data_IF_893992376795
#
_entry.id   IF_893992376795
#
_cell.length_a   1.000
_cell.length_b   1.000
_cell.length_c   1.000
_cell.angle_alpha   90.00
_cell.angle_beta   90.00
_cell.angle_gamma   90.00
#
_symmetry.space_group_name_H-M   'P 1'
#
loop_
_entity.id
_entity.type
_entity.pdbx_description
1 polymer ?
#
# COMPACT_ATOMS: atom_id res chain seq x y z
N UNK A 1 58.09 30.22 2.98
CA UNK A 1 58.13 31.25 4.30
C UNK A 1 58.70 32.70 3.78
N UNK A 2 57.88 34.02 3.74
CA UNK A 2 58.38 34.85 2.79
C UNK A 2 58.10 34.37 1.20
N UNK A 3 58.13 35.18 0.28
CA UNK A 3 58.61 35.87 -1.17
C UNK A 3 56.93 35.71 -1.99
N UNK A 4 56.67 36.60 -2.30
CA UNK A 4 55.81 37.54 -4.07
C UNK A 4 54.21 36.93 -4.17
N UNK A 5 53.46 37.25 -4.69
CA UNK A 5 53.27 38.54 -5.73
C UNK A 5 53.67 38.11 -6.84
N UNK A 6 52.46 37.75 -8.20
CA UNK A 6 52.60 38.75 -8.83
C UNK A 6 51.33 38.37 -10.38
N UNK A 7 50.73 38.85 -10.68
CA UNK A 7 49.69 38.96 -11.72
C UNK A 7 50.26 39.45 -12.77
N UNK A 8 50.46 39.18 -14.24
CA UNK A 8 50.67 40.07 -15.32
C UNK A 8 51.07 38.68 -16.28
N UNK A 9 50.05 39.18 -17.37
CA UNK A 9 49.80 39.16 -18.96
C UNK A 9 51.15 38.68 -19.55
N UNK A 10 51.25 38.04 -20.95
CA UNK A 10 52.35 38.21 -21.86
C UNK A 10 51.43 37.48 -23.15
N UNK A 11 51.40 38.25 -24.53
CA UNK A 11 50.55 37.72 -25.36
C UNK A 11 51.71 37.89 -27.00
N UNK A 12 52.03 37.07 -27.40
CA UNK A 12 52.14 37.44 -29.15
C UNK A 12 51.52 35.81 -29.92
N UNK A 13 51.13 36.29 -31.16
CA UNK A 13 51.56 36.76 -32.68
C UNK A 13 52.06 36.43 -33.38
N UNK A 14 51.26 36.09 -34.74
CA UNK A 14 52.01 35.66 -35.60
C UNK A 14 52.74 34.35 -36.10
N UNK A 15 52.50 33.80 -37.47
CA UNK A 15 51.97 33.97 -38.59
C UNK A 15 52.16 32.93 -39.09
N UNK A 16 51.19 33.17 -40.38
CA UNK A 16 51.47 32.52 -41.75
C UNK A 16 51.52 30.92 -42.32
N UNK A 17 51.51 30.78 -43.59
CA UNK A 17 50.81 30.88 -44.62
C UNK A 17 50.18 29.72 -45.45
N UNK A 18 49.12 29.29 -46.44
CA UNK A 18 48.51 28.21 -46.95
C UNK A 18 50.29 27.55 -47.95
N UNK A 19 50.14 26.35 -48.30
CA UNK A 19 50.88 26.12 -49.84
C UNK A 19 51.17 24.39 -50.07
N UNK A 20 50.21 24.20 -51.15
CA UNK A 20 50.80 22.52 -51.75
C UNK A 20 50.81 22.65 -52.80
N UNK A 21 51.53 21.80 -53.61
CA UNK A 21 50.97 21.76 -55.10
C UNK A 21 51.09 19.89 -55.57
N UNK A 22 50.18 19.18 -56.07
CA UNK A 22 50.35 18.02 -57.23
C UNK A 22 50.90 17.21 -56.83
N UNK A 23 50.11 15.39 -57.13
CA UNK A 23 49.29 15.58 -58.08
C UNK A 23 49.01 14.08 -58.00
N UNK A 24 48.07 12.87 -58.60
CA UNK A 24 46.90 13.22 -59.91
C UNK A 24 46.14 11.98 -59.88
N UNK A 25 45.03 11.56 -60.34
CA UNK A 25 44.98 12.23 -62.19
C UNK A 25 42.70 12.57 -61.96
N UNK A 26 42.23 12.00 -63.23
CA UNK A 26 40.88 12.08 -63.08
C UNK A 26 40.67 11.06 -64.39
N UNK A 27 39.29 10.56 -65.05
CA UNK A 27 38.23 11.54 -64.68
C UNK A 27 36.37 10.67 -64.75
N UNK A 28 35.68 11.59 -63.99
CA UNK A 28 34.18 11.99 -64.94
C UNK A 28 33.05 10.39 -64.17
N UNK A 29 32.14 10.60 -64.25
CA UNK A 29 30.81 9.95 -64.01
C UNK A 29 29.59 11.04 -63.37
N UNK A 30 28.52 11.07 -64.97
CA UNK A 30 27.29 11.89 -64.10
C UNK A 30 26.45 10.84 -63.21
N UNK A 31 25.85 12.00 -62.25
CA UNK A 31 24.78 11.73 -61.87
C UNK A 31 23.01 11.93 -61.91
N UNK A 32 21.62 12.52 -61.22
CA UNK A 32 20.59 13.52 -61.43
C UNK A 32 19.47 12.10 -61.15
N UNK A 33 18.59 12.39 -60.54
CA UNK A 33 17.17 11.96 -60.52
C UNK A 33 16.70 10.80 -60.76
N UNK A 34 15.49 10.63 -59.76
CA UNK A 34 14.14 9.97 -59.42
C UNK A 34 13.04 9.73 -60.22
N UNK A 35 12.11 9.23 -60.17
CA UNK A 35 11.60 8.32 -59.45
C UNK A 35 10.59 6.89 -59.87
N UNK A 36 10.21 6.38 -58.80
CA UNK A 36 8.68 5.73 -59.10
C UNK A 36 8.36 4.05 -58.03
N UNK A 37 7.77 4.40 -57.26
CA UNK A 37 6.40 3.05 -56.37
C UNK A 37 6.91 1.55 -57.09
N UNK A 38 7.15 0.92 -56.67
CA UNK A 38 6.19 -0.59 -56.40
C UNK A 38 5.32 -1.34 -57.48
N UNK A 39 5.65 -2.48 -57.72
CA UNK A 39 5.36 -4.05 -57.41
C UNK A 39 6.58 -4.99 -57.85
N UNK A 40 6.76 -5.98 -57.27
CA UNK A 40 5.38 -7.23 -55.97
C UNK A 40 5.72 -8.53 -56.54
N UNK A 41 6.54 -9.12 -55.81
CA UNK A 41 6.44 -10.61 -55.78
C UNK A 41 7.73 -11.45 -56.09
N UNK A 42 7.63 -12.58 -55.88
CA UNK A 42 8.64 -13.40 -56.38
C UNK A 42 10.19 -12.85 -56.19
N UNK A 43 11.41 -13.99 -55.91
CA UNK A 43 11.19 -15.47 -55.18
C UNK A 43 12.96 -15.94 -55.68
N UNK A 44 13.58 -16.13 -54.93
CA UNK A 44 14.72 -17.21 -55.15
C UNK A 44 16.12 -16.73 -55.81
N UNK A 45 17.60 -17.34 -54.93
CA UNK A 45 18.31 -17.71 -55.49
C UNK A 45 19.38 -16.74 -56.52
N UNK A 46 20.75 -16.48 -56.25
CA UNK A 46 21.73 -17.39 -54.87
C UNK A 46 22.56 -15.83 -54.64
N UNK A 47 23.32 -15.70 -53.21
CA UNK A 47 24.57 -16.67 -52.89
C UNK A 47 25.78 -15.81 -53.42
N UNK A 48 26.85 -15.44 -52.59
CA UNK A 48 27.68 -15.76 -51.22
C UNK A 48 27.80 -14.57 -50.72
N UNK A 49 28.36 -14.88 -49.12
CA UNK A 49 28.91 -13.80 -48.16
C UNK A 49 29.00 -13.63 -46.99
N UNK A 50 29.80 -14.56 -46.31
CA UNK A 50 30.17 -13.90 -44.94
C UNK A 50 28.91 -14.34 -43.76
N UNK A 51 28.67 -15.31 -43.57
CA UNK A 51 27.60 -15.88 -42.20
C UNK A 51 28.29 -15.40 -40.64
N UNK A 52 27.90 -14.47 -39.74
CA UNK A 52 27.85 -14.95 -38.42
C UNK A 52 27.31 -16.30 -37.17
N UNK A 53 28.29 -16.52 -36.56
CA UNK A 53 28.36 -17.34 -35.60
C UNK A 53 27.28 -17.01 -34.38
N UNK A 54 26.24 -18.26 -34.39
CA UNK A 54 25.12 -18.08 -33.09
C UNK A 54 24.83 -19.68 -33.28
N UNK A 55 25.61 -20.90 -32.57
CA UNK A 55 25.78 -21.97 -32.21
C UNK A 55 24.53 -22.47 -31.39
N UNK A 56 23.61 -23.33 -32.26
CA UNK A 56 22.52 -23.81 -31.56
C UNK A 56 22.89 -25.42 -31.12
N UNK A 57 23.30 -25.75 -29.58
CA UNK A 57 23.76 -27.17 -29.31
C UNK A 57 22.68 -28.43 -28.83
N UNK A 58 22.04 -29.01 -29.85
CA UNK A 58 21.24 -30.09 -29.58
C UNK A 58 21.95 -31.06 -28.91
N UNK A 59 20.84 -31.86 -28.00
CA UNK A 59 21.30 -33.04 -27.00
C UNK A 59 19.63 -33.12 -26.78
N UNK A 60 19.71 -35.16 -26.50
CA UNK A 60 18.96 -35.68 -27.43
C UNK A 60 16.96 -36.21 -26.45
N UNK A 61 16.42 -36.45 -27.30
CA UNK A 61 15.37 -37.07 -26.99
C UNK A 61 15.23 -38.20 -27.25
N UNK A 62 14.96 -38.96 -26.57
CA UNK A 62 14.39 -41.01 -26.31
C UNK A 62 13.84 -41.17 -24.96
N UNK A 63 12.57 -41.76 -25.10
CA UNK A 63 11.35 -41.56 -24.25
C UNK A 63 11.97 -43.39 -23.15
N UNK A 64 11.52 -43.08 -22.39
CA UNK A 64 10.90 -44.13 -21.63
C UNK A 64 10.26 -44.23 -19.87
N UNK A 65 9.04 -44.54 -19.83
CA UNK A 65 8.15 -44.05 -18.66
C UNK A 65 8.42 -44.02 -17.39
N UNK A 66 8.26 -43.23 -16.63
CA UNK A 66 7.46 -43.27 -15.26
C UNK A 66 5.73 -42.59 -14.93
N UNK A 67 5.37 -43.63 -14.52
CA UNK A 67 3.95 -43.40 -14.42
C UNK A 67 3.56 -42.04 -13.21
N UNK A 68 3.57 -40.94 -13.64
CA UNK A 68 3.13 -39.83 -13.07
C UNK A 68 1.35 -40.04 -13.22
N UNK A 69 1.13 -40.10 -12.07
CA UNK A 69 -0.60 -40.26 -11.70
C UNK A 69 -0.98 -38.85 -12.22
N UNK A 70 -2.43 -38.84 -12.53
CA UNK A 70 -3.06 -37.41 -12.95
C UNK A 70 -3.70 -36.48 -12.13
N UNK A 71 -2.91 -36.37 -11.07
CA UNK A 71 -3.65 -36.29 -9.58
C UNK A 71 -4.27 -34.77 -9.60
N UNK A 72 -5.59 -35.09 -9.27
CA UNK A 72 -6.25 -33.90 -9.81
C UNK A 72 -6.51 -32.67 -9.32
N UNK A 73 -6.19 -31.23 -10.38
CA UNK A 73 -5.86 -30.03 -9.62
C UNK A 73 -6.63 -29.88 -8.55
N UNK A 74 -7.97 -30.04 -8.80
CA UNK A 74 -8.92 -29.83 -7.18
C UNK A 74 -8.44 -30.20 -5.94
N UNK A 75 -7.44 -31.23 -6.25
CA UNK A 75 -6.31 -31.43 -4.63
C UNK A 75 -5.87 -30.38 -4.42
N UNK A 76 -4.61 -29.61 -5.40
CA UNK A 76 -3.49 -28.50 -5.52
C UNK A 76 -4.54 -27.21 -4.64
N UNK A 77 -5.44 -26.91 -4.92
CA UNK A 77 -6.26 -25.93 -4.56
C UNK A 77 -7.52 -26.17 -3.09
N UNK A 78 -7.24 -27.42 -2.60
CA UNK A 78 -8.35 -27.83 -1.45
C UNK A 78 -7.02 -27.44 -0.76
N UNK A 79 -5.75 -28.12 -0.93
CA UNK A 79 -4.79 -27.94 0.01
C UNK A 79 -4.31 -26.53 0.21
N UNK A 80 -4.52 -25.81 -1.16
CA UNK A 80 -4.07 -25.04 -0.74
C UNK A 80 -5.15 -23.79 0.54
N UNK A 81 -6.50 -24.17 0.17
CA UNK A 81 -7.20 -23.62 0.72
C UNK A 81 -7.40 -23.67 2.44
N UNK A 82 -7.01 -25.12 2.89
CA UNK A 82 -6.58 -25.77 4.12
C UNK A 82 -5.49 -24.95 4.63
N UNK A 83 -4.35 -24.62 3.78
CA UNK A 83 -3.06 -24.55 4.53
C UNK A 83 -3.68 -22.78 4.40
N UNK A 84 -4.34 -21.85 4.06
CA UNK A 84 -4.99 -20.81 4.19
C UNK A 84 -5.56 -20.46 5.67
N UNK A 85 -6.38 -21.77 5.87
CA UNK A 85 -7.33 -21.51 6.88
C UNK A 85 -5.95 -21.67 8.15
N UNK A 86 -5.56 -22.64 8.30
CA UNK A 86 -4.88 -22.93 9.14
C UNK A 86 -3.60 -21.87 9.31
N UNK A 87 -3.09 -21.27 8.58
CA UNK A 87 -1.67 -20.03 8.79
C UNK A 87 -3.22 -18.49 9.31
N UNK A 88 -3.61 -18.23 8.65
CA UNK A 88 -4.65 -17.41 9.02
C UNK A 88 -5.27 -17.67 10.47
N UNK A 89 -5.69 -19.15 10.57
CA UNK A 89 -6.19 -18.91 11.92
C UNK A 89 -5.34 -19.23 12.88
N UNK A 90 -4.02 -19.83 13.27
CA UNK A 90 -3.01 -19.49 13.71
C UNK A 90 -2.86 -17.72 14.25
N UNK A 91 -2.66 -16.91 13.20
CA UNK A 91 -2.42 -15.60 13.58
C UNK A 91 -3.66 -14.98 14.33
N UNK A 92 -4.94 -15.20 13.90
CA UNK A 92 -6.00 -15.02 14.76
C UNK A 92 -6.50 -15.20 16.05
N UNK A 93 -5.66 -16.66 16.77
CA UNK A 93 -5.67 -17.34 17.80
C UNK A 93 -4.37 -16.57 18.51
N UNK A 94 -3.26 -16.23 17.93
CA UNK A 94 -2.23 -15.48 18.57
C UNK A 94 -2.95 -14.06 18.57
N UNK A 95 -3.29 -13.34 17.72
CA UNK A 95 -4.24 -11.71 18.27
C UNK A 95 -5.30 -12.18 19.47
N UNK A 96 -5.97 -13.14 19.65
CA UNK A 96 -7.18 -13.21 20.57
C UNK A 96 -5.81 -13.38 21.75
N UNK A 97 -5.23 -14.54 21.85
CA UNK A 97 -4.57 -14.96 23.45
C UNK A 97 -3.43 -13.61 23.79
N UNK A 98 -2.69 -13.08 22.64
CA UNK A 98 -2.03 -11.82 23.37
C UNK A 98 -2.83 -10.77 23.49
N UNK A 99 -3.95 -10.54 23.19
CA UNK A 99 -5.01 -9.09 23.60
C UNK A 99 -5.43 -9.66 24.93
N UNK A 100 -6.01 -11.52 25.69
CA UNK A 100 -6.69 -11.85 26.41
C UNK A 100 -5.08 -12.12 27.42
N UNK A 101 -3.95 -12.26 27.07
CA UNK A 101 -3.39 -11.94 28.12
C UNK A 101 -2.35 -9.75 28.82
N UNK A 102 -2.88 -9.78 27.75
CA UNK A 102 -2.52 -7.88 27.48
C UNK A 102 -3.21 -7.67 28.92
N UNK A 103 -4.59 -7.87 28.99
CA UNK A 103 -6.03 -7.20 29.71
C UNK A 103 -5.79 -7.99 31.09
N UNK A 104 -4.99 -8.91 30.88
CA UNK A 104 -4.72 -10.23 32.20
C UNK A 104 -4.15 -8.97 33.22
N UNK A 105 -2.82 -8.85 32.47
CA UNK A 105 -1.48 -8.38 32.91
C UNK A 105 -2.06 -6.77 33.07
N UNK A 106 -2.98 -6.33 32.72
CA UNK A 106 -3.53 -4.82 32.79
C UNK A 106 -2.27 -4.04 32.34
N UNK A 107 -1.74 -4.39 30.88
CA UNK A 107 -0.92 -3.80 30.09
C UNK A 107 -1.67 -3.20 28.80
N UNK A 108 -1.39 -1.68 29.39
CA UNK A 108 -2.33 -0.28 28.34
C UNK A 108 -1.44 -0.65 27.00
N UNK A 109 -0.50 -1.22 26.59
CA UNK A 109 -0.08 -1.35 25.48
C UNK A 109 -1.08 -2.41 24.38
N UNK A 110 -0.79 -1.93 23.02
CA UNK A 110 -1.37 -2.96 22.14
C UNK A 110 -0.81 -4.04 21.84
N UNK A 111 -0.99 -4.84 22.28
CA UNK A 111 -1.00 -6.01 22.52
C UNK A 111 -0.40 -6.96 20.68
N UNK A 112 -1.10 -6.41 19.78
CA UNK A 112 -0.79 -6.65 18.46
C UNK A 112 1.09 -5.89 18.02
N UNK A 113 1.24 -4.72 18.79
CA UNK A 113 2.46 -4.28 18.28
C UNK A 113 3.58 -5.33 18.78
N UNK A 114 2.80 -5.58 19.97
CA UNK A 114 4.02 -6.40 20.65
C UNK A 114 4.05 -7.72 19.81
N UNK A 115 3.03 -8.32 19.61
CA UNK A 115 2.95 -9.41 18.59
C UNK A 115 4.03 -9.49 17.78
N UNK A 116 3.55 -8.06 16.85
CA UNK A 116 4.80 -7.92 15.58
C UNK A 116 5.99 -7.96 15.86
N UNK A 117 6.48 -7.38 16.75
CA UNK A 117 7.98 -6.82 17.28
C UNK A 117 8.72 -8.55 17.84
N UNK A 118 7.77 -9.31 18.46
CA UNK A 118 8.21 -10.30 18.77
C UNK A 118 8.63 -11.70 17.69
N UNK A 119 7.76 -11.54 16.96
CA UNK A 119 7.59 -12.51 15.50
C UNK A 119 8.65 -11.86 14.60
N UNK A 120 8.71 -10.66 15.04
CA UNK A 120 10.30 -10.37 13.82
C UNK A 120 11.37 -10.51 14.59
N UNK A 121 11.13 -10.48 15.73
CA UNK A 121 12.68 -10.85 16.55
C UNK A 121 13.00 -12.20 16.58
N UNK A 122 12.12 -13.20 16.96
CA UNK A 122 11.83 -14.29 16.80
C UNK A 122 12.81 -15.01 14.91
N UNK A 123 12.18 -14.47 14.12
CA UNK A 123 12.67 -14.55 12.73
C UNK A 123 13.97 -14.01 12.70
N UNK A 124 14.53 -12.91 13.01
CA UNK A 124 15.82 -12.12 13.05
C UNK A 124 16.48 -13.15 13.84
N UNK A 125 16.42 -13.63 14.87
CA UNK A 125 17.47 -14.92 15.55
C UNK A 125 17.10 -16.48 14.55
N UNK A 126 16.48 -16.22 14.50
CA UNK A 126 16.11 -17.96 13.61
C UNK A 126 16.56 -17.71 12.13
N UNK A 127 16.77 -16.29 11.70
CA UNK A 127 17.52 -16.02 10.26
C UNK A 127 18.89 -15.98 10.69
N UNK A 128 19.23 -16.00 11.87
CA UNK A 128 20.67 -16.09 11.84
C UNK A 128 21.41 -17.08 12.44
N UNK A 129 20.55 -18.03 12.73
CA UNK A 129 20.94 -19.55 13.45
C UNK A 129 20.56 -20.53 12.19
N UNK A 130 19.43 -20.68 11.85
CA UNK A 130 19.23 -21.40 10.27
C UNK A 130 17.78 -20.85 9.88
N UNK A 131 18.59 -20.33 8.69
CA UNK A 131 18.05 -19.11 7.90
C UNK A 131 16.90 -19.87 6.91
N UNK A 132 17.03 -21.27 6.38
CA UNK A 132 16.25 -22.28 5.92
C UNK A 132 14.91 -22.57 6.78
N UNK A 133 15.02 -22.87 7.95
CA UNK A 133 13.88 -22.52 9.27
C UNK A 133 12.51 -21.38 9.14
N UNK A 134 13.81 -20.07 8.89
CA UNK A 134 13.29 -19.00 8.87
C UNK A 134 12.38 -18.60 7.86
N UNK A 135 12.75 -19.19 6.72
CA UNK A 135 12.69 -18.91 5.15
C UNK A 135 11.37 -19.57 5.37
N UNK A 136 11.30 -20.96 5.47
CA UNK A 136 9.95 -22.19 6.02
C UNK A 136 9.06 -21.55 6.60
N UNK A 137 9.17 -20.93 7.80
CA UNK A 137 8.28 -20.53 8.30
C UNK A 137 7.28 -19.19 8.24
N UNK A 138 8.27 -18.36 7.40
CA UNK A 138 7.33 -17.31 6.48
C UNK A 138 6.81 -17.76 4.75
N UNK A 139 7.20 -18.56 4.59
CA UNK A 139 6.44 -19.55 3.52
C UNK A 139 5.25 -20.50 4.39
N UNK A 140 5.27 -20.70 5.11
CA UNK A 140 3.91 -21.24 5.92
C UNK A 140 2.96 -20.35 6.37
N UNK A 141 3.43 -19.16 6.35
CA UNK A 141 2.67 -17.99 6.84
C UNK A 141 2.07 -17.05 5.35
N UNK A 142 2.67 -17.53 4.10
CA UNK A 142 2.54 -16.44 3.05
C UNK A 142 1.00 -16.48 2.61
N UNK A 143 0.19 -17.80 2.40
CA UNK A 143 -1.05 -17.83 2.22
C UNK A 143 -1.96 -16.99 2.82
N UNK A 144 -1.59 -17.01 4.25
CA UNK A 144 -2.59 -15.66 5.12
C UNK A 144 -1.84 -14.17 5.17
N UNK A 145 -0.29 -14.23 4.67
CA UNK A 145 -0.41 -12.53 4.82
C UNK A 145 -1.08 -12.35 3.19
N UNK A 146 -0.65 -12.99 1.94
CA UNK A 146 -1.02 -12.79 0.65
C UNK A 146 -2.78 -12.41 0.85
N UNK A 147 -3.53 -13.18 1.61
CA UNK A 147 -5.29 -13.05 2.15
C UNK A 147 -5.42 -11.62 2.91
N UNK A 148 -4.26 -11.39 4.30
CA UNK A 148 -4.79 -9.93 4.22
C UNK A 148 -4.13 -8.59 3.34
N UNK A 149 -2.89 -8.98 3.37
CA UNK A 149 -2.52 -7.88 1.97
C UNK A 149 -3.52 -7.52 0.85
N UNK A 150 -4.59 -8.77 0.39
CA UNK A 150 -5.26 -8.40 -0.66
C UNK A 150 -6.52 -8.06 0.00
N UNK A 151 -6.81 -7.83 1.57
CA UNK A 151 -8.00 -7.68 2.38
C UNK A 151 -7.27 -6.17 3.26
N UNK A 152 -6.48 -5.72 3.36
CA UNK A 152 -6.11 -4.96 4.10
C UNK A 152 -7.19 -3.61 3.98
N UNK A 153 -7.15 -3.01 2.76
CA UNK A 153 -8.18 -1.91 2.95
C UNK A 153 -9.40 -1.97 3.07
N UNK A 154 -10.33 -3.40 3.40
CA UNK A 154 -11.75 -3.52 3.49
C UNK A 154 -11.49 -4.05 5.48
N UNK A 155 -10.48 -4.05 6.31
CA UNK A 155 -10.80 -3.91 7.91
C UNK A 155 -10.19 -2.43 8.35
N UNK A 156 -10.19 -1.42 7.50
CA UNK A 156 -10.58 -0.06 8.31
C UNK A 156 -11.01 0.81 7.44
N UNK A 157 -12.28 0.06 6.24
CA UNK A 157 -13.37 0.94 6.53
C UNK A 157 -14.06 0.86 7.14
N UNK A 158 -14.48 0.30 8.21
CA UNK A 158 -15.85 0.46 8.79
C UNK A 158 -15.69 1.67 10.23
N UNK A 159 -14.86 2.18 9.51
CA UNK A 159 -14.45 3.57 11.00
C UNK A 159 -14.63 4.88 10.21
N UNK A 160 -14.85 4.60 8.58
CA UNK A 160 -15.20 5.81 7.52
C UNK A 160 -16.61 5.01 7.32
N UNK A 161 -17.34 4.18 7.14
CA UNK A 161 -18.65 3.57 7.25
C UNK A 161 -19.54 5.03 8.20
N UNK A 162 -19.19 4.76 9.44
CA UNK A 162 -19.93 5.29 10.24
C UNK A 162 -18.89 6.95 10.62
N UNK A 163 -18.56 7.11 9.84
CA UNK A 163 -18.25 8.55 9.85
C UNK A 163 -19.07 9.95 9.40
N UNK A 164 -20.06 9.64 9.44
CA UNK A 164 -21.86 10.18 9.01
C UNK A 164 -22.37 10.45 10.67
N UNK A 165 -21.87 9.58 11.33
CA UNK A 165 -22.73 9.61 12.62
C UNK A 165 -21.66 10.39 13.28
N UNK A 166 -20.22 10.16 13.52
CA UNK A 166 -19.25 11.11 14.41
C UNK A 166 -19.03 12.83 14.14
N UNK A 167 -19.12 12.42 12.73
CA UNK A 167 -19.15 14.05 12.24
C UNK A 167 -20.36 15.03 12.53
N UNK A 168 -21.43 14.69 12.73
CA UNK A 168 -22.92 15.40 12.97
C UNK A 168 -22.87 16.30 14.19
N UNK A 169 -22.20 15.46 15.03
CA UNK A 169 -21.22 15.87 16.87
C UNK A 169 -20.53 17.27 16.67
N UNK A 170 -20.14 17.44 15.74
CA UNK A 170 -18.17 17.66 15.19
C UNK A 170 -18.77 19.48 14.95
N UNK A 171 -18.73 20.49 15.25
CA UNK A 171 -18.93 21.96 14.76
C UNK A 171 -18.21 21.84 13.38
N UNK A 172 -18.96 23.03 12.25
CA UNK A 172 -18.23 22.88 11.01
C UNK A 172 -17.56 23.52 10.58
N UNK A 173 -16.93 24.52 12.32
CA UNK A 173 -16.15 25.00 12.34
C UNK A 173 -14.61 24.36 12.82
N UNK A 174 -14.71 23.63 13.60
CA UNK A 174 -13.76 22.66 13.99
C UNK A 174 -13.32 21.77 13.00
N UNK A 175 -14.20 21.24 11.09
CA UNK A 175 -14.05 20.56 10.55
C UNK A 175 -13.14 21.08 9.98
N UNK A 176 -13.11 22.14 9.42
CA UNK A 176 -12.41 23.57 8.80
C UNK A 176 -11.20 23.50 9.09
N UNK A 177 -10.92 23.53 10.33
CA UNK A 177 -9.77 23.65 11.23
C UNK A 177 -9.17 22.27 10.75
N UNK A 178 -9.71 21.53 11.24
CA UNK A 178 -9.09 20.11 10.73
C UNK A 178 -8.71 19.37 9.30
N UNK A 179 -9.60 19.71 8.20
CA UNK A 179 -9.29 20.00 7.20
C UNK A 179 -7.97 20.75 6.93
N UNK A 180 -7.55 22.09 7.37
CA UNK A 180 -6.14 23.32 7.17
C UNK A 180 -5.28 21.97 7.74
N UNK A 181 -5.95 21.38 9.01
CA UNK A 181 -4.54 21.15 9.67
C UNK A 181 -4.04 20.08 8.38
N UNK A 182 -4.67 19.26 7.97
CA UNK A 182 -4.48 18.26 7.17
C UNK A 182 -3.68 18.37 5.78
N UNK A 183 -4.47 19.49 5.42
CA UNK A 183 -3.60 19.91 3.98
C UNK A 183 -2.77 20.40 4.10
N UNK A 184 -1.96 21.33 4.72
CA UNK A 184 -1.26 22.52 5.46
C UNK A 184 0.01 21.66 5.67
N UNK A 185 -0.23 21.13 6.96
CA UNK A 185 0.82 20.18 7.54
C UNK A 185 0.57 18.89 6.61
N UNK A 186 0.32 18.16 5.61
CA UNK A 186 0.56 17.21 4.74
C UNK A 186 1.98 17.62 4.02
N UNK A 187 1.51 18.95 3.52
CA UNK A 187 2.92 19.64 2.28
C UNK A 187 3.83 19.83 3.32
N UNK A 188 3.78 20.12 4.81
CA UNK A 188 4.98 20.29 6.00
C UNK A 188 5.82 19.07 5.56
N UNK A 189 4.74 17.65 6.71
CA UNK A 189 5.34 16.30 6.30
C UNK A 189 6.47 16.00 5.61
N UNK A 190 5.96 16.13 4.33
CA UNK A 190 6.37 15.26 3.09
C UNK A 190 7.65 16.15 2.68
N UNK A 191 7.29 17.60 3.07
CA UNK A 191 8.50 18.49 3.04
C UNK A 191 9.64 18.65 3.72
N UNK A 192 9.45 18.02 5.19
CA UNK A 192 10.41 17.74 6.04
C UNK A 192 10.58 16.49 6.23
N UNK A 193 10.30 15.11 5.41
CA UNK A 193 10.92 14.02 5.49
C UNK A 193 11.41 13.92 4.04
N UNK A 194 11.18 14.39 2.81
CA UNK A 194 11.68 14.60 1.85
C UNK A 194 13.38 15.23 2.01
N UNK A 195 13.51 16.73 2.56
CA UNK A 195 15.02 17.05 3.26
C UNK A 195 15.57 15.99 3.59
N UNK A 196 14.94 15.68 4.82
CA UNK A 196 15.50 14.71 5.93
C UNK A 196 16.37 13.34 5.06
N UNK A 197 15.17 13.29 4.26
CA UNK A 197 16.14 12.21 3.34
C UNK A 197 17.21 12.31 2.43
N UNK A 198 17.19 13.15 1.90
CA UNK A 198 18.43 14.44 1.20
C UNK A 198 19.46 14.20 1.92
N UNK A 199 19.16 15.13 3.47
CA UNK A 199 20.05 15.30 4.29
C UNK A 199 21.11 14.01 4.97
N UNK A 200 20.47 13.07 5.67
CA UNK A 200 20.92 11.40 5.22
C UNK A 200 21.75 10.88 4.27
N UNK A 201 21.05 10.96 3.40
CA UNK A 201 21.66 10.39 2.32
C UNK A 201 23.00 10.97 1.77
N UNK A 202 22.69 12.18 2.24
CA UNK A 202 24.63 12.96 1.81
C UNK A 202 25.43 12.77 2.86
N UNK A 203 24.88 12.17 3.88
CA UNK A 203 25.85 11.91 4.83
C UNK A 203 26.15 10.61 4.66
N UNK A 204 25.50 9.31 4.14
CA UNK A 204 25.44 8.18 4.47
C UNK A 204 26.24 7.84 3.48
N UNK A 205 25.68 8.08 2.03
CA UNK A 205 26.49 7.95 0.91
C UNK A 205 26.15 6.36 0.28
N UNK A 206 24.86 5.88 1.24
CA UNK A 206 24.54 4.49 0.60
C UNK A 206 23.94 4.67 -0.86
N UNK A 207 24.80 2.97 -1.64
CA UNK A 207 24.61 2.86 -2.72
C UNK A 207 22.84 2.33 -3.00
N UNK A 208 22.19 2.77 -4.22
CA UNK A 208 20.83 2.27 -4.76
C UNK A 208 20.58 0.38 -4.87
N UNK A 209 19.97 0.37 -3.91
CA UNK A 209 19.62 -1.17 -3.93
C UNK A 209 17.84 -0.88 -4.41
N UNK A 210 17.72 -1.42 -5.87
CA UNK A 210 15.82 -1.40 -5.97
C UNK A 210 15.23 -2.40 -5.48
N UNK A 211 14.23 -1.66 -4.84
CA UNK A 211 13.32 -2.93 -4.20
C UNK A 211 12.77 -3.88 -4.91
N UNK A 212 13.33 -4.84 -4.18
CA UNK A 212 12.10 -5.94 -5.22
C UNK A 212 10.68 -6.15 -4.89
N UNK A 213 10.29 -6.47 -6.04
CA UNK A 213 9.01 -6.03 -6.72
C UNK A 213 7.93 -7.41 -5.91
N UNK A 214 7.39 -7.20 -4.94
CA UNK A 214 6.65 -7.93 -3.80
C UNK A 214 5.40 -8.28 -4.80
N UNK A 215 4.46 -9.35 -5.07
CA UNK A 215 3.64 -9.73 -5.83
C UNK A 215 2.78 -9.04 -5.86
N UNK A 216 1.74 -8.63 -6.57
CA UNK A 216 0.88 -8.10 -6.62
C UNK A 216 -0.12 -8.92 -6.06
N UNK A 217 -1.16 -8.84 -5.12
CA UNK A 217 -2.97 -9.56 -4.82
C UNK A 217 -3.42 -10.18 -6.31
N UNK A 218 -4.11 -11.29 -6.00
CA UNK A 218 -4.85 -11.73 -7.58
C UNK A 218 -5.99 -10.80 -7.52
N UNK A 219 -6.37 -10.74 -8.84
CA UNK A 219 -7.40 -9.90 -8.83
C UNK A 219 -8.94 -11.02 -8.58
N UNK A 220 -10.22 -10.12 -8.05
CA UNK A 220 -11.24 -10.86 -7.78
C UNK A 220 -12.07 -11.79 -9.56
N UNK A 221 -12.12 -13.30 -8.81
CA UNK A 221 -13.14 -13.92 -9.30
C UNK A 221 -14.08 -13.23 -9.59
N UNK A 222 -15.34 -13.80 -10.80
CA UNK A 222 -16.35 -13.48 -11.05
C UNK A 222 -17.07 -14.45 -10.51
N UNK A 223 -17.02 -15.67 -10.11
CA UNK A 223 -17.46 -16.42 -8.78
C UNK A 223 -17.55 -15.80 -7.71
N UNK A 224 -16.46 -15.22 -7.42
CA UNK A 224 -15.90 -14.50 -5.84
C UNK A 224 -17.31 -13.34 -5.96
N UNK A 225 -17.76 -12.25 -6.72
CA UNK A 225 -18.16 -11.26 -7.05
C UNK A 225 -19.88 -12.17 -7.02
N UNK A 226 -20.43 -12.34 -7.63
CA UNK A 226 -21.61 -13.68 -7.66
C UNK A 226 -22.04 -14.25 -6.50
N UNK A 227 -20.78 -15.09 -5.35
CA UNK A 227 -21.27 -15.62 -4.10
C UNK A 227 -21.66 -14.09 -3.32
N UNK A 228 -21.17 -12.91 -3.53
CA UNK A 228 -20.93 -11.88 -2.34
C UNK A 228 -22.07 -11.11 -2.18
N UNK A 229 -22.79 -11.25 -4.00
CA UNK A 229 -24.16 -10.59 -4.21
C UNK A 229 -25.04 -11.51 -3.67
N UNK A 230 -25.08 -12.96 -4.05
CA UNK A 230 -26.15 -13.42 -3.54
C UNK A 230 -26.13 -13.65 -2.07
N UNK A 231 -25.06 -13.89 -1.07
CA UNK A 231 -25.27 -13.12 0.32
C UNK A 231 -25.69 -12.18 0.42
N UNK A 232 -25.23 -10.71 -0.12
CA UNK A 232 -25.95 -9.98 -0.29
C UNK A 232 -27.50 -9.52 -0.26
N UNK A 233 -28.10 -9.91 -1.36
CA UNK A 233 -29.75 -10.24 -1.81
C UNK A 233 -30.60 -10.74 -0.40
N UNK A 234 -29.95 -12.18 -0.23
CA UNK A 234 -30.53 -12.90 0.22
C UNK A 234 -30.40 -12.52 1.71
N UNK A 235 -29.48 -11.81 2.18
CA UNK A 235 -29.60 -12.03 3.59
C UNK A 235 -30.21 -10.28 3.57
N UNK A 236 -30.23 -9.16 2.72
CA UNK A 236 -31.11 -7.86 2.76
C UNK A 236 -32.81 -8.27 2.91
N UNK A 237 -32.97 -8.99 2.17
CA UNK A 237 -34.50 -9.79 2.27
C UNK A 237 -34.70 -10.39 2.88
N UNK A 238 -33.97 -11.51 3.88
CA UNK A 238 -34.15 -11.78 5.09
C UNK A 238 -34.01 -10.53 6.37
N UNK A 239 -33.26 -9.54 6.50
CA UNK A 239 -33.24 -8.78 7.11
C UNK A 239 -34.26 -8.10 6.97
N UNK A 240 -35.40 -7.36 5.93
CA UNK A 240 -36.02 -6.40 5.85
C UNK A 240 -37.58 -7.26 6.53
N UNK A 241 -37.25 -8.67 5.99
CA UNK A 241 -39.17 -9.81 6.61
C UNK A 241 -38.77 -9.42 7.67
N UNK A 242 -37.59 -10.17 8.56
CA UNK A 242 -37.48 -11.00 9.74
C UNK A 242 -36.32 -10.08 10.40
N UNK A 243 -36.35 -8.94 11.05
CA UNK A 243 -35.52 -7.94 11.70
C UNK A 243 -34.67 -8.91 12.74
N UNK A 244 -35.19 -9.48 13.20
CA UNK A 244 -34.79 -10.26 14.85
C UNK A 244 -34.15 -11.57 14.42
N UNK A 245 -34.16 -12.15 12.83
CA UNK A 245 -34.23 -13.54 12.60
C UNK A 245 -32.83 -13.61 13.27
N UNK A 246 -31.59 -13.25 13.46
CA UNK A 246 -30.50 -13.71 13.94
C UNK A 246 -30.33 -13.18 15.80
N UNK A 247 -31.72 -12.90 16.15
CA UNK A 247 -31.76 -12.55 17.93
C UNK A 247 -31.48 -11.23 18.22
N UNK A 248 -31.02 -10.24 17.25
CA UNK A 248 -30.97 -9.15 17.58
C UNK A 248 -30.66 -8.01 16.01
N UNK A 249 -31.06 -7.10 15.49
CA UNK A 249 -30.96 -6.40 14.63
C UNK A 249 -29.98 -6.40 14.04
N UNK A 250 -28.66 -6.00 15.00
CA UNK A 250 -26.73 -6.02 14.81
C UNK A 250 -26.44 -7.13 14.14
N UNK A 251 -27.15 -8.06 14.19
CA UNK A 251 -26.44 -9.50 14.03
C UNK A 251 -27.37 -10.01 12.53
N UNK A 252 -28.87 -10.09 12.68
CA UNK A 252 -29.32 -9.58 11.25
C UNK A 252 -28.53 -8.82 10.45
N UNK A 253 -28.34 -7.49 10.58
CA UNK A 253 -27.91 -6.25 9.43
C UNK A 253 -26.23 -6.96 9.19
N UNK A 254 -25.62 -7.76 10.29
CA UNK A 254 -24.18 -8.20 9.73
C UNK A 254 -24.20 -8.63 8.48
N UNK A 255 -25.07 -9.94 7.88
CA UNK A 255 -24.36 -10.44 6.61
C UNK A 255 -24.14 -9.92 5.66
N UNK A 256 -25.32 -8.65 5.40
CA UNK A 256 -25.90 -8.21 4.25
C UNK A 256 -24.58 -6.91 4.68
N UNK A 257 -24.74 -6.01 5.32
CA UNK A 257 -23.71 -5.14 5.77
C UNK A 257 -22.25 -5.45 5.28
N UNK A 258 -21.51 -6.48 5.57
CA UNK A 258 -20.62 -6.87 5.69
C UNK A 258 -20.39 -7.48 3.83
N UNK A 259 -21.48 -8.03 3.25
CA UNK A 259 -21.62 -8.45 1.97
C UNK A 259 -21.60 -6.63 0.84
N UNK A 260 -22.11 -5.75 1.42
CA UNK A 260 -22.18 -4.54 0.81
C UNK A 260 -20.60 -4.00 0.72
N UNK A 261 -19.82 -3.95 1.89
CA UNK A 261 -18.80 -3.69 1.98
C UNK A 261 -17.49 -4.19 1.10
N UNK A 262 -17.69 -5.67 1.09
CA UNK A 262 -17.00 -6.31 0.37
C UNK A 262 -17.10 -6.43 -1.18
N UNK A 263 -18.32 -6.49 -1.57
CA UNK A 263 -18.76 -6.38 -2.88
C UNK A 263 -18.50 -4.68 -3.28
N UNK A 264 -18.66 -3.39 -2.43
CA UNK A 264 -17.80 -1.82 -2.42
C UNK A 264 -16.17 -2.35 -3.17
N UNK A 265 -15.68 -3.13 -1.94
CA UNK A 265 -14.46 -3.07 -2.58
C UNK A 265 -13.82 -4.03 -3.38
N UNK A 266 -14.68 -5.19 -4.18
CA UNK A 266 -14.26 -6.02 -5.10
C UNK A 266 -14.45 -5.28 -6.51
N UNK A 267 -15.75 -4.27 -6.42
CA UNK A 267 -16.08 -3.67 -7.75
C UNK A 267 -15.46 -1.90 -7.63
N UNK A 268 -15.01 -1.70 -6.72
CA UNK A 268 -14.01 -0.35 -6.95
C UNK A 268 -12.02 -0.93 -6.98
N UNK A 269 -12.01 -2.12 -6.81
CA UNK A 269 -10.64 -2.56 -6.88
C UNK A 269 -10.44 -2.85 -8.60
N UNK A 270 -11.47 -3.54 -8.63
CA UNK A 270 -11.72 -3.79 -10.50
C UNK A 270 -11.51 -2.14 -11.57
N UNK A 271 -12.50 -1.64 -10.68
CA UNK A 271 -12.70 0.05 -11.24
C UNK A 271 -10.95 0.84 -11.84
N UNK A 272 -10.16 0.55 -10.64
CA UNK A 272 -8.86 1.32 -10.34
C UNK A 272 -7.94 0.80 -11.64
N UNK A 273 -8.08 -0.62 -12.10
CA UNK A 273 -7.52 -0.93 -13.19
C UNK A 273 -7.80 -0.47 -14.65
N UNK A 274 -8.97 0.03 -14.68
CA UNK A 274 -9.08 0.37 -15.92
C UNK A 274 -8.89 2.00 -16.31
N UNK A 275 -8.08 2.58 -15.84
CA UNK A 275 -7.28 4.17 -16.27
C UNK A 275 -8.08 4.95 -15.61
N UNK A 276 -9.05 4.91 -15.18
CA UNK A 276 -10.08 5.70 -14.85
C UNK A 276 -9.80 6.52 -13.44
N UNK A 277 -9.01 7.09 -13.12
CA UNK A 277 -8.19 7.71 -12.00
C UNK A 277 -9.07 8.38 -11.37
N UNK A 278 -10.30 8.43 -11.05
CA UNK A 278 -11.26 8.87 -10.34
C UNK A 278 -11.77 8.39 -8.79
N UNK A 279 -11.91 7.07 -9.00
CA UNK A 279 -12.88 6.11 -8.26
C UNK A 279 -11.49 4.79 -7.14
N UNK A 280 -10.96 5.30 -5.98
CA UNK A 280 -10.22 5.03 -5.03
C UNK A 280 -11.20 3.83 -4.23
N UNK A 281 -10.74 1.97 -4.07
CA UNK A 281 -11.94 0.87 -4.02
C UNK A 281 -12.55 1.47 -2.42
N UNK A 282 -11.63 2.28 -0.77
CA UNK A 282 -12.06 2.92 0.19
C UNK A 282 -13.30 3.19 -0.34
N UNK A 283 -13.65 4.44 -1.06
CA UNK A 283 -14.86 5.63 -1.63
C UNK A 283 -15.74 4.91 -2.44
N UNK A 284 -15.56 3.48 -2.70
CA UNK A 284 -16.38 2.60 -3.28
C UNK A 284 -17.01 1.56 -2.18
N UNK A 285 -16.34 1.12 -0.94
CA UNK A 285 -16.80 0.38 -0.06
C UNK A 285 -17.64 1.51 0.79
N UNK A 286 -17.08 2.48 1.38
CA UNK A 286 -18.28 3.54 2.17
C UNK A 286 -19.71 3.50 1.45
N UNK A 287 -19.55 4.21 -0.27
CA UNK A 287 -20.62 4.35 -0.49
C UNK A 287 -21.59 3.17 -0.91
N UNK A 288 -20.78 1.94 -1.43
CA UNK A 288 -21.72 0.73 -0.93
C UNK A 288 -22.51 0.51 0.07
N UNK A 289 -21.71 0.30 1.11
CA UNK A 289 -22.29 0.33 2.70
C UNK A 289 -23.35 1.55 3.24
N UNK A 290 -22.73 2.62 3.11
CA UNK A 290 -23.63 3.71 3.27
C UNK A 290 -25.07 3.68 2.30
N UNK A 291 -24.94 3.03 1.52
CA UNK A 291 -26.72 3.20 0.29
C UNK A 291 -27.23 2.17 0.88
N UNK A 292 -26.25 0.87 1.18
CA UNK A 292 -27.00 -0.29 1.19
C UNK A 292 -28.12 -0.07 2.61
N UNK A 293 -26.98 0.52 4.09
CA UNK A 293 -28.11 1.10 5.37
C UNK A 293 -29.12 2.27 5.10
N UNK A 294 -28.86 3.32 4.26
CA UNK A 294 -30.01 3.91 3.80
C UNK A 294 -30.90 3.36 3.31
N UNK A 295 -30.66 2.22 2.41
CA UNK A 295 -31.90 1.32 2.01
C UNK A 295 -32.68 0.54 2.94
N UNK A 296 -32.17 -0.26 3.68
CA UNK A 296 -32.44 -0.98 4.28
C UNK A 296 -33.31 0.13 5.70
N UNK A 297 -32.56 1.26 5.97
CA UNK A 297 -33.16 2.25 7.33
C UNK A 297 -34.71 2.91 6.33
N UNK A 298 -34.67 2.80 5.12
CA UNK A 298 -36.10 3.23 4.79
C UNK A 298 -37.05 2.50 4.69
N UNK A 299 -36.44 1.07 4.16
CA UNK A 299 -37.87 0.00 4.13
C UNK A 299 -37.99 -0.52 5.64
N UNK A 300 -37.08 -0.38 6.73
CA UNK A 300 -37.13 -0.99 8.20
C UNK A 300 -37.56 0.32 8.88
N UNK A 301 -37.90 2.11 8.64
CA UNK A 301 -38.41 2.94 9.19
C UNK A 301 -37.46 2.88 10.28
N UNK A 302 -36.37 2.74 10.36
CA UNK A 302 -35.02 2.66 11.46
C UNK A 302 -34.59 3.57 11.15
N UNK A 303 -34.91 4.39 9.92
CA UNK A 303 -33.19 5.37 9.87
C UNK A 303 -31.58 4.97 9.34
N UNK A 304 -30.86 6.20 8.60
CA UNK A 304 -30.08 5.57 8.57
C UNK A 304 -28.50 5.61 9.84
N UNK A 305 -28.96 6.19 10.65
CA UNK A 305 -28.31 6.52 12.06
C UNK A 305 -28.34 4.84 12.88
N UNK A 306 -29.22 4.35 12.88
CA UNK A 306 -29.48 3.49 13.55
C UNK A 306 -29.08 2.07 12.94
N UNK A 307 -28.87 2.17 11.48
CA UNK A 307 -27.93 1.01 10.94
C UNK A 307 -26.50 1.21 10.47
N UNK A 308 -26.38 2.47 10.99
CA UNK A 308 -24.34 2.57 11.55
C UNK A 308 -24.17 2.45 12.40
N UNK A 309 -25.29 2.41 13.84
CA UNK A 309 -25.28 1.98 14.72
C UNK A 309 -25.29 0.34 15.04
N UNK A 310 -25.88 0.16 14.43
CA UNK A 310 -26.13 -1.78 14.00
C UNK A 310 -25.20 -2.11 13.38
N UNK A 311 -23.91 -1.25 12.47
CA UNK A 311 -23.19 -1.36 11.69
C UNK A 311 -21.78 -2.03 12.79
N UNK A 312 -21.38 -0.62 13.72
CA UNK A 312 -20.31 -0.39 14.25
C UNK A 312 -20.77 -0.42 15.88
N UNK A 313 -21.18 -2.12 17.15
CA UNK A 313 -22.28 -2.03 17.82
C UNK A 313 -21.10 -1.56 18.81
N UNK A 314 -19.51 -1.46 18.58
CA UNK A 314 -18.78 -2.04 19.85
C UNK A 314 -18.89 -2.91 20.71
N UNK A 315 -19.81 -3.76 20.57
CA UNK A 315 -20.36 -5.03 21.51
C UNK A 315 -19.72 -6.28 21.44
N UNK A 316 -19.26 -6.67 22.28
CA UNK A 316 -18.40 -8.28 22.30
C UNK A 316 -19.80 -9.55 22.00
N UNK A 317 -20.77 -9.00 22.63
CA UNK A 317 -21.68 -10.42 22.69
C UNK A 317 -22.97 -9.90 21.03
N UNK A 318 -22.84 -8.67 20.97
CA UNK A 318 -23.65 -8.59 19.59
C UNK A 318 -22.87 -7.02 18.85
N UNK A 319 -21.91 -8.04 17.75
CA UNK A 319 -20.81 -7.59 16.85
C UNK A 319 -21.89 -7.10 15.41
N UNK A 320 -21.62 -6.15 15.35
CA UNK A 320 -22.14 -5.80 13.76
C UNK A 320 -20.91 -6.32 12.72
N UNK A 321 -21.29 -6.10 11.65
CA UNK A 321 -20.37 -5.79 10.22
C UNK A 321 -19.11 -5.22 10.55
N UNK A 322 -18.98 -4.19 10.85
CA UNK A 322 -17.48 -3.27 11.35
C UNK A 322 -16.94 -3.83 12.30
N UNK A 323 -17.48 -4.23 13.61
CA UNK A 323 -17.29 -4.61 14.60
C UNK A 323 -15.83 -6.14 13.86
N UNK A 324 -16.44 -7.60 13.21
CA UNK A 324 -15.98 -8.12 12.73
C UNK A 324 -14.65 -7.76 12.06
N UNK A 325 -14.68 -6.63 10.80
CA UNK A 325 -13.83 -6.09 9.90
C UNK A 325 -12.74 -5.65 10.84
N UNK A 326 -12.99 -4.90 11.99
CA UNK A 326 -12.00 -4.33 12.80
C UNK A 326 -11.17 -5.07 13.43
N UNK A 327 -12.33 -6.38 14.01
CA UNK A 327 -11.32 -7.80 14.90
C UNK A 327 -10.62 -7.84 14.16
N UNK A 328 -10.05 -8.02 12.54
CA UNK A 328 -8.76 -8.59 11.76
C UNK A 328 -7.67 -7.51 12.26
N UNK A 329 -7.80 -6.58 12.80
CA UNK A 329 -6.51 -4.92 12.79
C UNK A 329 -5.86 -5.54 13.37
N UNK A 330 -5.61 -6.00 14.64
CA UNK A 330 -4.55 -6.69 15.21
C UNK A 330 -3.86 -8.02 14.56
N UNK A 331 -4.67 -9.18 13.88
CA UNK A 331 -3.62 -9.97 13.10
C UNK A 331 -3.46 -9.13 11.90
N UNK A 332 -3.52 -7.99 11.20
CA UNK A 332 -3.00 -7.43 10.09
C UNK A 332 -1.82 -6.74 10.86
N UNK A 333 -1.53 -6.38 11.86
CA UNK A 333 -0.29 -5.41 13.04
C UNK A 333 0.90 -7.00 12.77
N UNK A 334 -0.20 -7.97 13.35
CA UNK A 334 0.82 -9.00 13.43
C UNK A 334 1.63 -9.58 12.27
N UNK A 335 0.64 -9.46 11.11
CA UNK A 335 0.97 -10.12 9.85
C UNK A 335 2.17 -9.22 9.05
N UNK A 336 2.49 -8.14 9.34
CA UNK A 336 3.28 -7.31 8.92
C UNK A 336 5.04 -7.34 9.35
N UNK A 337 5.18 -8.06 10.18
CA UNK A 337 6.38 -8.90 10.81
C UNK A 337 6.99 -9.76 10.03
N UNK A 338 6.04 -10.73 9.03
CA UNK A 338 6.50 -11.42 8.08
C UNK A 338 6.86 -10.34 6.95
N UNK A 339 6.50 -9.66 6.39
CA UNK A 339 6.38 -8.23 5.07
C UNK A 339 7.73 -7.86 5.99
N UNK A 340 8.24 -7.33 6.67
CA UNK A 340 9.19 -6.68 7.54
C UNK A 340 10.15 -7.41 7.42
N UNK A 341 10.65 -8.74 7.85
CA UNK A 341 11.30 -9.67 7.50
C UNK A 341 11.77 -10.23 6.08
N UNK A 342 10.69 -10.54 4.99
CA UNK A 342 11.00 -10.31 3.82
C UNK A 342 12.05 -9.24 3.04
N UNK A 343 11.74 -8.05 3.42
CA UNK A 343 12.08 -6.71 3.05
C UNK A 343 13.76 -6.62 3.78
N UNK A 344 14.03 -7.58 4.73
CA UNK A 344 15.09 -7.11 6.14
C UNK A 344 16.44 -6.69 5.21
N UNK A 345 16.93 -7.36 4.03
CA UNK A 345 18.11 -6.94 3.85
C UNK A 345 18.09 -5.45 3.22
N UNK A 346 16.96 -5.15 2.74
CA UNK A 346 16.78 -3.59 2.16
C UNK A 346 17.09 -2.45 2.86
N UNK A 347 16.38 -3.09 4.42
CA UNK A 347 15.95 -2.34 5.86
C UNK A 347 16.78 -2.27 6.25
N UNK A 348 17.59 -3.09 6.33
CA UNK A 348 19.04 -3.29 7.22
C UNK A 348 20.30 -2.54 6.17
N UNK A 349 20.59 -2.88 5.20
CA UNK A 349 21.34 -1.72 3.99
C UNK A 349 20.98 -0.23 4.00
N UNK A 350 19.75 0.40 4.48
CA UNK A 350 19.62 1.32 4.37
C UNK A 350 18.85 2.26 6.03
N UNK A 351 19.54 1.19 6.76
CA UNK A 351 18.62 1.56 8.36
C UNK A 351 18.71 2.69 9.16
N UNK A 352 20.09 3.23 8.59
CA UNK A 352 20.31 4.70 9.29
C UNK A 352 19.52 5.79 7.99
N UNK A 353 19.02 5.82 7.01
CA UNK A 353 18.79 6.20 6.31
C UNK A 353 16.71 6.78 6.36
N UNK A 354 16.40 5.38 6.60
CA UNK A 354 14.93 4.73 7.22
C UNK A 354 14.73 5.19 8.59
N UNK A 355 15.56 5.19 9.29
CA UNK A 355 15.06 5.50 10.97
C UNK A 355 14.87 6.90 11.32
N UNK A 356 16.40 7.54 10.71
CA UNK A 356 16.60 8.98 11.42
C UNK A 356 15.33 9.67 10.29
N UNK A 357 15.23 9.48 9.11
CA UNK A 357 14.02 10.01 8.19
C UNK A 357 12.77 9.88 8.66
N UNK A 358 11.94 8.72 9.16
CA UNK A 358 11.22 8.65 10.06
C UNK A 358 11.13 9.06 11.59
N UNK A 359 12.26 8.76 11.91
CA UNK A 359 11.91 9.60 13.71
C UNK A 359 12.01 11.03 13.52
N UNK A 360 12.83 12.17 12.50
CA UNK A 360 12.62 13.65 12.93
C UNK A 360 10.86 13.76 11.64
N UNK A 361 10.52 12.98 10.68
CA UNK A 361 9.21 13.34 10.18
C UNK A 361 8.23 13.03 11.45
N UNK A 362 8.41 12.00 12.00
CA UNK A 362 6.93 11.68 12.86
C UNK A 362 7.15 12.52 13.79
N UNK A 363 8.81 12.98 14.86
CA UNK A 363 8.67 13.71 16.10
C UNK A 363 8.10 15.71 15.42
N UNK A 364 8.43 15.61 13.98
CA UNK A 364 8.16 17.20 12.97
C UNK A 364 6.66 16.98 12.79
N UNK A 365 5.63 15.85 12.53
CA UNK A 365 4.47 15.81 11.94
C UNK A 365 3.59 15.46 13.40
N UNK A 366 4.05 15.31 14.60
CA UNK A 366 3.17 15.26 16.21
C UNK A 366 3.08 16.35 16.67
N UNK A 367 4.28 16.70 16.66
CA UNK A 367 4.75 17.90 17.72
C UNK A 367 4.21 19.47 16.65
N UNK A 368 3.98 19.37 15.63
CA UNK A 368 3.57 20.21 14.84
C UNK A 368 2.09 20.28 14.53
N UNK A 369 1.44 18.92 14.48
CA UNK A 369 0.21 18.80 14.29
C UNK A 369 -0.44 19.25 15.96
N UNK A 370 0.04 19.12 16.78
CA UNK A 370 -0.60 19.42 18.04
C UNK A 370 -0.12 20.89 18.28
N UNK A 371 0.79 21.43 18.22
CA UNK A 371 0.46 22.84 18.09
C UNK A 371 0.02 23.63 17.52
N UNK A 372 -0.46 23.24 16.26
CA UNK A 372 -1.27 23.94 15.10
C UNK A 372 -2.68 24.02 15.65
N UNK A 373 -3.01 22.37 16.00
CA UNK A 373 -4.22 22.02 16.49
C UNK A 373 -4.58 23.18 18.03
N UNK A 374 -3.53 23.12 18.88
CA UNK A 374 -3.78 24.28 19.89
C UNK A 374 -3.73 25.87 19.70
N UNK A 375 -2.68 26.25 18.71
CA UNK A 375 -2.91 27.56 18.05
C UNK A 375 -4.26 28.16 17.42
N UNK A 376 -4.88 26.88 16.92
CA UNK A 376 -6.30 27.70 15.73
C UNK A 376 -7.66 27.45 16.74
N UNK A 377 -6.95 26.74 18.00
CA UNK A 377 -7.95 26.71 19.33
C UNK A 377 -8.71 25.24 18.60
N UNK A 378 -8.75 24.43 18.06
CA UNK A 378 -8.94 23.25 17.68
C UNK A 378 -9.03 22.64 19.19
N UNK A 379 -10.66 21.59 19.62
CA UNK A 379 -10.60 21.18 20.75
C UNK A 379 -9.70 19.82 21.39
N UNK A 380 -9.32 19.36 22.59
CA UNK A 380 -8.46 19.05 22.45
C UNK A 380 -8.47 17.27 22.29
N UNK A 381 -9.72 16.49 22.50
CA UNK A 381 -10.33 15.45 22.05
C UNK A 381 -10.00 15.25 20.36
N UNK A 382 -10.57 16.56 19.94
CA UNK A 382 -10.34 16.43 18.27
C UNK A 382 -9.11 16.78 17.59
N UNK A 383 -8.20 17.19 18.55
CA UNK A 383 -6.56 17.60 18.66
C UNK A 383 -5.75 16.25 18.41
N UNK A 384 -5.97 15.34 19.43
CA UNK A 384 -5.67 14.18 19.62
C UNK A 384 -5.93 12.93 18.49
N UNK A 385 -7.29 13.10 17.84
CA UNK A 385 -7.57 11.95 17.06
C UNK A 385 -7.29 12.53 15.69
N UNK A 386 -6.44 13.35 15.32
CA UNK A 386 -5.82 13.61 14.00
C UNK A 386 -4.31 13.95 14.16
N UNK A 387 -4.08 13.17 15.49
CA UNK A 387 -2.57 13.72 15.83
C UNK A 387 -1.64 12.70 14.95
N UNK A 388 -2.21 11.05 14.56
CA UNK A 388 -1.43 10.28 13.71
C UNK A 388 -1.77 10.23 12.34
N UNK A 389 -1.98 11.14 12.00
CA UNK A 389 -2.48 11.26 10.93
C UNK A 389 -1.23 11.00 9.06
N UNK A 390 -0.49 10.75 9.80
CA UNK A 390 0.54 10.29 8.77
C UNK A 390 1.38 8.92 9.23
N UNK A 391 0.59 8.20 10.05
CA UNK A 391 0.90 6.56 9.99
C UNK A 391 -0.24 5.96 9.29
N UNK A 392 -0.06 4.04 9.13
CA UNK A 392 -1.33 3.87 8.63
C UNK A 392 -2.43 3.25 9.19
N UNK A 393 -3.56 3.23 9.11
CA UNK A 393 -5.01 2.98 9.88
C UNK A 393 -4.57 2.33 10.81
N UNK A 394 -3.91 1.03 10.76
CA UNK A 394 -4.12 0.00 11.73
C UNK A 394 -3.71 0.41 13.19
N UNK A 395 -2.32 0.95 12.89
CA UNK A 395 -1.19 2.13 13.97
C UNK A 395 -1.72 2.99 14.03
N UNK A 396 -2.15 3.67 13.18
CA UNK A 396 -2.97 5.28 13.78
C UNK A 396 -3.98 4.82 15.04
N UNK A 397 -5.19 3.84 14.88
CA UNK A 397 -6.07 3.33 15.46
C UNK A 397 -5.63 2.72 16.75
N UNK A 398 -4.78 2.02 16.46
CA UNK A 398 -3.89 1.57 18.03
C UNK A 398 -3.21 2.43 18.97
N UNK A 399 -2.62 3.55 18.35
CA UNK A 399 -2.04 4.57 19.08
C UNK A 399 -3.35 5.53 19.72
N UNK A 400 -4.18 5.75 18.98
CA UNK A 400 -5.19 6.70 19.38
C UNK A 400 -6.15 5.71 20.42
N UNK A 401 -6.25 4.55 20.53
CA UNK A 401 -6.37 3.84 21.72
C UNK A 401 -5.99 3.84 23.12
N UNK A 402 -4.92 4.28 23.16
CA UNK A 402 -4.02 4.93 24.45
C UNK A 402 -4.79 6.15 25.07
N UNK A 403 -5.20 6.64 24.22
CA UNK A 403 -6.19 8.31 25.14
C UNK A 403 -7.46 8.14 24.60
N UNK A 404 -7.53 8.55 26.25
CA UNK A 404 -8.98 8.93 26.46
C UNK A 404 -9.60 9.88 25.73
N UNK A 405 -10.90 9.76 25.40
CA UNK A 405 -11.98 10.95 24.86
C UNK A 405 -11.50 11.06 23.36
N UNK A 406 -10.64 10.50 22.72
CA UNK A 406 -10.35 10.64 21.51
C UNK A 406 -11.06 9.58 20.16
N UNK A 407 -11.29 9.93 18.80
CA UNK A 407 -12.45 9.65 18.21
C UNK A 407 -11.47 8.06 17.10
N UNK A 408 -11.68 7.54 17.03
CA UNK A 408 -11.30 6.29 16.23
C UNK A 408 -11.85 6.53 14.59
N UNK A 409 -13.16 7.10 14.33
CA UNK A 409 -13.55 7.49 13.18
C UNK A 409 -13.08 8.15 12.40
N UNK A 410 -13.27 9.31 13.38
CA UNK A 410 -12.55 10.70 12.91
C UNK A 410 -10.89 10.40 12.51
N UNK A 411 -10.03 9.47 13.10
CA UNK A 411 -8.72 9.02 13.37
C UNK A 411 -8.29 8.52 11.57
N UNK A 412 -9.14 7.63 11.54
CA UNK A 412 -9.66 6.87 10.85
C UNK A 412 -9.36 7.90 8.96
N UNK A 413 -10.39 8.75 9.20
CA UNK A 413 -10.65 9.37 7.92
C UNK A 413 -9.90 10.33 7.65
N UNK A 414 -8.78 10.99 8.90
CA UNK A 414 -7.84 11.91 8.39
C UNK A 414 -7.18 11.20 8.16
N UNK A 415 -6.73 10.15 8.49
CA UNK A 415 -5.41 9.02 7.97
C UNK A 415 -5.59 9.02 6.49
N UNK A 416 -6.72 8.29 6.11
CA UNK A 416 -7.15 8.12 4.79
C UNK A 416 -6.85 9.15 3.47
N UNK A 417 -7.80 10.01 3.96
CA UNK A 417 -7.97 11.23 2.76
C UNK A 417 -6.26 12.15 2.86
N UNK A 418 -5.47 11.82 4.10
CA UNK A 418 -4.01 11.86 4.19
C UNK A 418 -3.45 10.84 3.14
N UNK A 419 -3.48 9.70 3.23
CA UNK A 419 -2.80 8.68 2.30
C UNK A 419 -3.90 8.54 0.96
N UNK A 420 -4.88 9.29 0.90
CA UNK A 420 -5.65 9.35 -0.49
C UNK A 420 -5.10 10.90 -1.40
N UNK A 421 -4.77 12.07 -0.57
CA UNK A 421 -4.08 13.00 -0.75
C UNK A 421 -2.81 12.86 -1.07
N UNK A 422 -1.98 12.07 -0.43
CA UNK A 422 -0.54 11.72 -0.94
C UNK A 422 -0.53 11.05 -2.01
N UNK A 423 -1.26 9.46 -2.25
CA UNK A 423 -1.19 9.23 -3.43
C UNK A 423 -1.32 9.87 -4.97
N UNK A 424 -2.30 10.88 -4.42
CA UNK A 424 -2.74 11.32 -5.84
C UNK A 424 -1.77 12.56 -6.33
N UNK A 425 -1.27 13.28 -5.53
CA UNK A 425 -1.01 14.67 -5.43
C UNK A 425 1.20 14.82 -4.52
N UNK A 426 1.62 13.34 -4.28
CA UNK A 426 2.77 13.11 -3.82
C UNK A 426 4.08 13.36 -4.68
N UNK A 427 3.58 12.68 -6.31
CA UNK A 427 4.83 13.14 -7.21
C UNK A 427 4.58 14.28 -8.07
N UNK A 428 3.44 15.44 -7.76
CA UNK A 428 3.70 16.57 -7.90
C UNK A 428 4.10 17.26 -7.41
N UNK A 429 4.31 17.12 -5.95
CA UNK A 429 4.82 18.14 -4.72
C UNK A 429 6.52 17.68 -5.08
N UNK A 430 6.57 16.32 -5.38
CA UNK A 430 8.09 16.06 -5.50
C UNK A 430 9.22 16.61 -6.46
N UNK A 431 8.03 16.65 -7.75
CA UNK A 431 8.55 17.70 -8.78
C UNK A 431 8.68 18.57 -8.20
N UNK A 432 7.89 19.53 -7.55
CA UNK A 432 8.02 20.68 -7.43
C UNK A 432 8.85 20.99 -6.88
N UNK A 433 9.37 20.16 -5.54
CA UNK A 433 10.62 20.42 -4.59
C UNK A 433 11.74 20.39 -5.31
N UNK A 434 12.03 19.74 -6.87
CA UNK A 434 13.24 18.87 -7.19
C UNK A 434 13.87 17.54 -6.67
N UNK A 435 12.89 17.34 -5.95
CA UNK A 435 13.27 16.00 -4.84
C UNK A 435 13.55 14.97 -6.24
N UNK A 436 14.00 14.33 -6.84
CA UNK A 436 14.02 13.42 -8.21
C UNK A 436 15.15 12.20 -7.66
N UNK A 437 15.39 12.47 -6.53
CA UNK A 437 16.34 11.20 -5.83
C UNK A 437 15.48 9.89 -6.01
N UNK A 438 15.38 8.33 -6.50
CA UNK A 438 14.48 7.71 -6.23
C UNK A 438 14.28 7.27 -4.72
N UNK A 439 15.55 6.69 -4.23
CA UNK A 439 15.63 6.59 -2.96
C UNK A 439 14.55 7.61 -2.47
N UNK A 440 14.49 8.77 -2.19
CA UNK A 440 14.28 9.86 -1.57
C UNK A 440 12.32 9.93 -1.99
N UNK A 441 12.63 9.19 -3.46
CA UNK A 441 10.70 9.34 -3.77
C UNK A 441 10.45 7.81 -3.07
N UNK A 442 11.11 6.93 -3.43
CA UNK A 442 10.12 5.79 -2.48
C UNK A 442 9.85 6.00 -0.98
N UNK A 443 10.85 6.41 -0.75
CA UNK A 443 10.83 7.22 1.43
C UNK A 443 9.18 7.87 1.24
N UNK A 444 9.25 9.04 0.44
CA UNK A 444 8.70 10.24 0.77
C UNK A 444 7.01 9.60 0.11
N UNK A 445 6.94 8.56 -0.73
CA UNK A 445 5.69 8.16 -1.74
C UNK A 445 5.29 6.63 -1.01
N UNK A 446 6.47 5.60 -0.06
CA UNK A 446 6.10 4.63 -0.23
C UNK A 446 5.63 3.62 -1.14
N UNK A 447 5.84 4.09 -2.33
CA UNK A 447 6.41 3.65 -3.48
C UNK A 447 7.42 2.66 -4.39
N UNK A 448 7.41 1.93 -5.10
CA UNK A 448 8.59 1.46 -5.69
C UNK A 448 8.80 2.57 -6.87
#
# INVERSE_FOLDING_TARGET
MSVARLDKTAMKISADFNGNPASHKWPQGRGIQTPIRATGAGSRFLQVGHDELRSHRRVPTKPMGAKGENIPVRFQSVFGIMHLIISLGIILVMDKFLKRAFVAAAIKFPSALFGMFCIFSILMILDSVVPSTAMSLVNFFEPANMFIQRWLPLFYVPSLVVLPLTVKDIPAASGIKILFILVGGWLASLSVAGYTAIAVRKIVKTETVSAEPMPKPSPFSQIELWAWTGIFVSSFVLAVLYPTALGTNAKTCLPFLLAATVLGYMVGSRWQSDAKKALHPIICCILSADLSALAYGYFSQSGLDAVLGYYLTKLSYNPGAGDILMGFLGSVIISFAFSMFKQRKLVKKHASEIFSSVVISTIFSLYSTALVGRLIGLEPALTISILPRCITVALALSVVSFFEGANASLTAAVVVLTGLIGANFVQAMLNKLRLNDPIVRGIATASR
#
